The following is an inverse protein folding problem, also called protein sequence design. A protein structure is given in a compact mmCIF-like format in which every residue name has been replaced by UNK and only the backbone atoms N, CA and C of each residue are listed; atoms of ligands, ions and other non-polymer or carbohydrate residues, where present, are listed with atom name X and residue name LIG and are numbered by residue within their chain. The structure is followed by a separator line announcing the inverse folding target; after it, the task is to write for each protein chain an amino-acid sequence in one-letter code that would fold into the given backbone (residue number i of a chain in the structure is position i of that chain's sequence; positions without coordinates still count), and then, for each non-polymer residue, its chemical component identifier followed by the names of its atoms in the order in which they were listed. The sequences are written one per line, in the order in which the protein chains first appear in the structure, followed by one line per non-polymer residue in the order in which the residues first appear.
data_IF_534005550889
#
_entry.id   IF_534005550889
#
_cell.length_a   1.000
_cell.length_b   1.000
_cell.length_c   1.000
_cell.angle_alpha   90.00
_cell.angle_beta   90.00
_cell.angle_gamma   90.00
#
_symmetry.space_group_name_H-M   'P 1'
#
loop_
_entity.id
_entity.type
_entity.pdbx_description
1 polymer ?
#
# COMPACT_ATOMS: atom_id res chain seq x y z
N UNK A 1 -22.39 19.26 14.40
CA UNK A 1 -21.87 18.64 15.92
C UNK A 1 -20.96 17.22 16.01
N UNK A 2 -22.38 16.34 15.69
CA UNK A 2 -21.79 14.61 16.02
C UNK A 2 -20.74 14.39 15.03
N UNK A 3 -20.69 14.80 13.92
CA UNK A 3 -19.96 14.58 13.11
C UNK A 3 -17.99 14.74 13.57
N UNK A 4 -17.67 15.93 14.42
CA UNK A 4 -16.55 16.17 15.04
C UNK A 4 -16.53 14.93 16.42
N UNK A 5 -17.55 14.72 16.96
CA UNK A 5 -17.15 13.69 18.41
C UNK A 5 -16.92 12.22 17.69
N UNK A 6 -17.48 12.23 16.56
CA UNK A 6 -16.95 10.93 16.03
C UNK A 6 -15.20 10.80 15.56
N UNK A 7 -15.11 11.98 14.76
CA UNK A 7 -13.95 12.23 14.64
C UNK A 7 -12.89 12.15 15.74
N UNK A 8 -13.11 12.73 17.14
CA UNK A 8 -12.42 13.07 18.00
C UNK A 8 -12.06 11.61 18.57
N UNK A 9 -13.32 10.89 19.20
CA UNK A 9 -13.17 10.03 19.67
C UNK A 9 -12.25 8.82 18.77
N UNK A 10 -12.73 8.41 17.43
CA UNK A 10 -11.92 7.75 16.28
C UNK A 10 -9.91 8.39 16.67
N UNK A 11 -9.74 9.32 16.98
CA UNK A 11 -8.66 9.94 16.91
C UNK A 11 -7.92 10.13 18.14
N UNK A 12 -8.99 10.21 19.47
CA UNK A 12 -8.39 10.14 20.85
C UNK A 12 -8.18 9.29 21.80
N UNK A 13 -9.18 8.27 21.98
CA UNK A 13 -9.06 7.61 23.14
C UNK A 13 -10.01 5.61 22.77
N UNK A 14 -10.14 5.55 21.78
CA UNK A 14 -10.88 4.20 21.51
C UNK A 14 -10.06 3.21 20.88
N UNK A 15 -10.16 1.83 21.88
CA UNK A 15 -9.99 0.77 21.14
C UNK A 15 -10.56 0.26 19.85
N UNK A 16 -11.05 1.10 19.16
CA UNK A 16 -11.99 0.43 17.85
C UNK A 16 -11.02 0.30 17.12
N UNK A 17 -11.32 -0.99 16.96
CA UNK A 17 -11.17 -1.43 15.39
C UNK A 17 -11.79 -1.83 14.18
N UNK A 18 -11.72 -1.01 13.13
CA UNK A 18 -12.89 -0.76 11.99
C UNK A 18 -12.38 -1.55 10.70
N UNK A 19 -13.36 -2.62 10.48
CA UNK A 19 -13.14 -3.03 9.35
C UNK A 19 -13.78 -2.88 8.08
N UNK A 20 -13.18 -2.57 6.87
CA UNK A 20 -13.80 -1.68 5.78
C UNK A 20 -13.00 -3.09 4.98
N UNK A 21 -14.40 -3.89 4.22
CA UNK A 21 -13.58 -4.12 2.96
C UNK A 21 -14.51 -3.86 1.63
N UNK A 22 -13.64 -3.89 0.61
CA UNK A 22 -13.95 -3.64 -0.46
C UNK A 22 -13.43 -1.71 -0.71
N UNK A 23 -11.49 -2.17 -0.93
CA UNK A 23 -11.08 -0.99 -0.48
C UNK A 23 -11.08 -0.11 -1.62
N UNK A 24 -10.98 -0.42 -2.85
CA UNK A 24 -10.33 0.05 -4.19
C UNK A 24 -11.35 -0.26 -5.06
N UNK A 25 -10.88 0.23 -6.48
CA UNK A 25 -11.47 0.04 -7.54
C UNK A 25 -11.47 -1.77 -7.93
N UNK A 26 -11.01 -2.20 -7.14
CA UNK A 26 -11.18 -3.84 -7.06
C UNK A 26 -12.60 -4.15 -6.73
N UNK A 27 -13.11 -3.55 -6.25
CA UNK A 27 -14.35 -3.85 -6.55
C UNK A 27 -15.48 -3.68 -7.42
N UNK A 28 -15.26 -3.09 -8.88
CA UNK A 28 -15.55 -3.51 -10.23
C UNK A 28 -16.57 -2.82 -10.67
N UNK A 29 -17.70 -3.77 -10.79
CA UNK A 29 -19.15 -3.05 -11.38
C UNK A 29 -19.82 -1.89 -10.69
N UNK A 30 -19.96 -2.14 -9.26
CA UNK A 30 -20.45 -1.46 -8.43
C UNK A 30 -20.78 0.33 -8.91
N UNK A 31 -19.52 0.34 -9.37
CA UNK A 31 -19.02 1.59 -10.07
C UNK A 31 -18.37 3.01 -9.06
N UNK A 32 -18.14 3.70 -9.55
CA UNK A 32 -17.62 5.08 -9.05
C UNK A 32 -18.06 5.17 -7.20
N UNK A 33 -19.46 5.03 -7.09
CA UNK A 33 -20.22 5.34 -6.11
C UNK A 33 -20.19 4.26 -5.16
N UNK A 34 -19.42 3.19 -4.87
CA UNK A 34 -18.81 2.93 -3.83
C UNK A 34 -17.40 2.18 -4.07
N UNK A 35 -16.55 2.80 -5.16
CA UNK A 35 -15.53 2.46 -4.94
C UNK A 35 -14.71 3.80 -4.11
N UNK A 36 -13.84 3.30 -2.96
CA UNK A 36 -12.69 4.27 -2.03
C UNK A 36 -11.89 5.01 -3.11
N UNK A 37 -11.27 6.12 -2.94
CA UNK A 37 -10.18 6.12 -4.00
C UNK A 37 -10.03 7.24 -2.73
N UNK A 38 -9.90 8.54 -2.39
CA UNK A 38 -9.43 9.63 -1.11
C UNK A 38 -9.59 9.25 0.45
N UNK A 39 -10.46 7.73 0.26
CA UNK A 39 -10.62 7.31 1.56
C UNK A 39 -9.26 7.15 2.27
N UNK A 40 -8.44 6.17 1.39
CA UNK A 40 -7.27 5.72 2.74
C UNK A 40 -6.45 7.01 2.93
N UNK A 41 -5.48 7.42 1.85
CA UNK A 41 -5.83 9.08 2.16
C UNK A 41 -5.88 10.10 3.46
N UNK A 42 -7.32 10.13 3.23
CA UNK A 42 -7.82 10.80 4.26
C UNK A 42 -7.78 10.18 5.52
N UNK A 43 -7.93 9.05 5.73
CA UNK A 43 -8.13 8.17 7.35
C UNK A 43 -6.14 8.35 7.57
N UNK A 44 -5.14 7.96 6.65
CA UNK A 44 -4.18 8.24 7.02
C UNK A 44 -3.71 9.54 7.39
N UNK A 45 -4.20 10.58 6.94
CA UNK A 45 -3.89 11.80 7.59
C UNK A 45 -4.61 12.47 8.88
N UNK A 46 -5.47 11.63 9.58
CA UNK A 46 -5.73 11.00 10.76
C UNK A 46 -4.54 10.78 11.69
N UNK A 47 -3.89 12.10 12.56
CA UNK A 47 -2.95 12.06 13.97
C UNK A 47 -3.18 10.51 14.51
N UNK A 48 -4.18 10.17 15.26
CA UNK A 48 -4.20 9.24 16.20
C UNK A 48 -4.78 7.61 15.43
N UNK A 49 -4.39 7.29 13.96
CA UNK A 49 -5.08 6.45 13.39
C UNK A 49 -3.97 5.25 12.85
N UNK A 50 -4.47 4.12 12.98
CA UNK A 50 -3.22 2.92 12.54
C UNK A 50 -4.26 2.46 11.64
N UNK A 51 -3.86 2.64 9.95
CA UNK A 51 -4.63 2.51 9.07
C UNK A 51 -3.92 1.25 8.33
N UNK A 52 -4.21 0.42 8.42
CA UNK A 52 -3.37 -1.33 8.15
C UNK A 52 -4.39 -1.33 6.47
N UNK A 53 -3.39 -1.54 5.26
CA UNK A 53 -4.05 -2.83 4.29
C UNK A 53 -3.06 -3.52 3.80
N UNK A 54 -3.45 -4.62 4.34
CA UNK A 54 -2.83 -6.26 4.40
C UNK A 54 -2.78 -6.59 2.52
N UNK A 55 -1.62 -7.14 2.24
CA UNK A 55 -1.41 -7.74 0.96
C UNK A 55 -2.05 -9.24 0.99
N UNK A 56 -1.75 -9.90 1.63
CA UNK A 56 -2.27 -10.98 1.77
C UNK A 56 -3.21 -11.58 3.09
N UNK A 57 -3.17 -12.94 3.21
CA UNK A 57 -4.07 -13.85 4.61
C UNK A 57 -2.97 -13.91 5.82
N UNK A 58 -1.64 -13.46 5.57
CA UNK A 58 -0.26 -13.96 6.64
C UNK A 58 -0.24 -12.03 7.18
N UNK A 59 -0.18 -10.86 5.97
CA UNK A 59 -0.25 -9.63 6.74
C UNK A 59 -1.15 -9.33 7.45
N UNK A 60 -2.78 -10.05 6.94
CA UNK A 60 -4.27 -9.98 7.48
C UNK A 60 -4.36 -9.94 8.89
N UNK A 61 -3.17 -11.19 9.37
CA UNK A 61 -3.30 -11.72 10.36
C UNK A 61 -2.61 -11.19 11.34
N UNK A 62 -1.59 -10.58 10.83
CA UNK A 62 -0.33 -9.96 11.79
C UNK A 62 -0.64 -8.47 11.86
N UNK A 63 -1.62 -7.41 10.86
CA UNK A 63 -2.23 -6.46 11.36
C UNK A 63 -3.64 -6.67 12.43
N UNK A 64 -4.81 -7.59 12.38
CA UNK A 64 -5.25 -8.12 13.10
C UNK A 64 -4.44 -7.63 14.36
N UNK A 65 -3.33 -8.61 14.39
CA UNK A 65 -2.08 -8.87 16.41
C UNK A 65 -2.02 -7.40 16.83
N UNK A 66 -1.94 -6.53 15.36
CA UNK A 66 -1.27 -4.90 15.99
C UNK A 66 -2.17 -4.58 16.28
N UNK A 67 -3.39 -4.66 15.88
CA UNK A 67 -4.81 -3.46 16.13
C UNK A 67 -5.32 -3.90 17.58
N UNK A 68 -5.10 -5.46 17.98
CA UNK A 68 -5.58 -5.78 19.37
C UNK A 68 -4.64 -5.65 20.24
N UNK A 69 -3.80 -5.44 19.75
CA UNK A 69 -1.92 -5.14 20.96
C UNK A 69 -2.31 -3.38 21.33
N UNK A 70 -3.22 -2.64 20.66
CA UNK A 70 -3.00 -1.78 20.15
C UNK A 70 -4.03 -0.79 21.43
N UNK A 71 -3.12 -0.33 22.26
CA UNK A 71 -3.68 0.00 23.49
C UNK A 71 -4.77 1.74 23.87
N UNK A 72 -4.18 2.22 23.36
CA UNK A 72 -3.74 3.78 22.62
C UNK A 72 -4.43 4.48 21.28
N UNK A 73 -4.62 3.66 20.53
CA UNK A 73 -4.92 4.05 18.77
C UNK A 73 -5.64 3.22 18.39
N UNK A 74 -6.85 3.54 17.93
CA UNK A 74 -7.47 2.89 17.07
C UNK A 74 -6.89 2.51 15.48
N UNK A 75 -7.70 1.57 14.83
CA UNK A 75 -6.97 0.53 14.05
C UNK A 75 -8.11 0.64 13.06
N UNK A 76 -8.12 0.78 11.34
CA UNK A 76 -8.65 0.64 10.87
C UNK A 76 -8.39 -0.72 9.86
N UNK A 77 -8.98 -1.47 9.83
CA UNK A 77 -8.33 -2.40 8.70
C UNK A 77 -8.72 -2.62 7.44
N UNK A 78 -8.00 -2.11 6.19
CA UNK A 78 -9.16 -1.82 4.82
C UNK A 78 -8.95 -3.15 4.03
N UNK A 79 -9.51 -4.18 3.81
CA UNK A 79 -9.51 -5.07 3.26
C UNK A 79 -10.07 -5.24 1.70
N UNK A 80 -9.61 -5.62 0.34
CA UNK A 80 -10.03 -5.95 -1.13
C UNK A 80 -10.70 -6.90 -0.70
N UNK A 81 -11.85 -6.53 -1.93
CA UNK A 81 -12.83 -7.91 -2.43
C UNK A 81 -12.44 -9.02 -2.79
N UNK A 82 -11.07 -8.41 -3.98
CA UNK A 82 -10.53 -9.55 -5.23
C UNK A 82 -9.85 -10.70 -4.03
N UNK A 83 -9.49 -11.90 -4.43
CA UNK A 83 -8.44 -12.94 -4.13
C UNK A 83 -7.39 -11.92 -4.08
N UNK A 84 -6.69 -12.46 -3.51
CA UNK A 84 -4.93 -12.41 -3.43
C UNK A 84 -3.97 -13.25 -3.85
N UNK A 85 -2.64 -13.24 -4.13
CA UNK A 85 -1.71 -14.11 -3.90
C UNK A 85 -0.92 -13.90 -2.62
N UNK A 86 -0.31 -15.56 -1.90
CA UNK A 86 0.31 -14.86 -1.11
C UNK A 86 1.41 -14.30 -1.68
N UNK A 87 1.71 -13.06 -0.53
CA UNK A 87 3.58 -12.46 -1.24
C UNK A 87 4.81 -12.79 -0.21
N UNK A 88 4.37 -13.33 0.65
CA UNK A 88 5.27 -14.15 1.83
C UNK A 88 5.12 -15.76 1.77
N UNK A 89 6.03 -16.49 1.20
CA UNK A 89 6.16 -18.24 1.32
C UNK A 89 7.34 -18.39 2.21
N UNK A 90 7.39 -17.70 3.05
CA UNK A 90 8.26 -18.30 4.78
C UNK A 90 8.00 -18.53 5.77
N UNK A 91 7.95 -19.28 6.30
CA UNK A 91 7.60 -19.79 7.61
C UNK A 91 8.26 -18.56 8.81
N UNK A 92 7.89 -17.46 9.24
CA UNK A 92 8.30 -16.67 9.93
C UNK A 92 6.89 -16.81 11.45
N UNK A 93 7.37 -17.06 12.05
CA UNK A 93 6.84 -16.50 13.68
C UNK A 93 6.68 -14.83 13.93
N UNK A 94 7.48 -14.28 13.27
CA UNK A 94 8.07 -12.73 13.46
C UNK A 94 7.03 -11.92 12.55
N UNK A 95 6.07 -11.21 13.39
CA UNK A 95 5.16 -9.83 12.94
C UNK A 95 5.61 -9.16 12.12
N UNK A 96 6.32 -9.29 11.30
CA UNK A 96 7.40 -8.26 9.78
C UNK A 96 5.64 -6.96 9.36
N UNK A 97 4.51 -6.84 9.62
CA UNK A 97 4.05 -5.72 9.66
C UNK A 97 3.70 -4.75 10.74
N UNK A 98 4.72 -5.47 11.88
CA UNK A 98 5.05 -4.34 13.19
C UNK A 98 5.83 -3.57 12.81
N UNK A 99 6.58 -3.56 11.87
CA UNK A 99 7.80 -2.47 11.08
C UNK A 99 6.62 -1.69 10.47
N UNK A 100 5.56 -1.81 9.70
CA UNK A 100 5.04 -0.46 8.98
C UNK A 100 5.26 -0.65 7.89
N UNK A 101 6.65 -0.95 7.26
CA UNK A 101 7.00 -1.63 6.30
C UNK A 101 8.29 -2.49 6.09
N UNK A 102 8.36 -3.63 5.26
CA UNK A 102 9.34 -4.85 5.02
C UNK A 102 9.48 -4.56 3.48
N UNK A 103 10.90 -5.21 3.23
CA UNK A 103 11.13 -5.83 1.48
C UNK A 103 10.70 -7.11 2.14
N UNK A 104 9.83 -7.85 0.65
CA UNK A 104 9.00 -8.46 0.54
C UNK A 104 9.91 -9.63 -0.70
N UNK A 105 10.87 -8.80 -1.86
CA UNK A 105 11.11 -9.29 -2.95
C UNK A 105 12.01 -8.07 -3.38
N UNK A 106 13.13 -8.96 -3.32
CA UNK A 106 14.39 -8.36 -4.36
C UNK A 106 15.06 -9.23 -5.79
N UNK A 107 14.90 -8.27 -6.74
CA UNK A 107 15.47 -9.15 -7.88
C UNK A 107 16.67 -9.30 -8.60
N UNK A 108 17.99 -8.68 -7.62
CA UNK A 108 18.99 -8.50 -7.81
C UNK A 108 19.61 -7.51 -6.93
N UNK A 109 21.20 -7.36 -6.77
CA UNK A 109 21.77 -7.09 -6.21
C UNK A 109 22.22 -5.54 -6.12
N UNK A 110 22.04 -5.40 -7.34
CA UNK A 110 22.38 -3.59 -8.07
C UNK A 110 20.68 -2.91 -8.14
N UNK A 111 20.52 -2.79 -7.15
CA UNK A 111 19.17 -2.23 -6.74
C UNK A 111 18.97 -0.67 -7.42
N UNK A 112 18.46 -0.15 -8.60
CA UNK A 112 18.05 0.97 -9.32
C UNK A 112 16.37 1.33 -8.87
N UNK A 113 16.02 0.77 -8.82
CA UNK A 113 14.33 0.70 -8.39
C UNK A 113 13.95 0.60 -6.87
N UNK A 114 13.45 1.16 -6.00
CA UNK A 114 12.86 0.92 -4.93
C UNK A 114 11.15 0.71 -5.36
N UNK A 115 9.96 -0.21 -5.27
CA UNK A 115 8.55 -0.30 -5.68
C UNK A 115 8.14 -0.14 -4.37
N UNK A 116 7.44 0.61 -3.84
CA UNK A 116 5.97 0.77 -2.53
C UNK A 116 4.99 0.22 -2.49
N UNK A 117 4.12 -0.58 -2.48
CA UNK A 117 3.13 -1.33 -2.40
C UNK A 117 2.60 -1.17 -1.08
N UNK A 118 0.99 -1.39 -1.26
CA UNK A 118 0.28 -1.99 -0.30
C UNK A 118 -1.20 -2.61 -0.54
N UNK A 119 -1.80 -3.79 0.54
CA UNK A 119 -2.88 -4.12 -0.32
C UNK A 119 -2.66 -5.25 -1.47
N UNK A 120 -3.53 -5.10 -2.30
CA UNK A 120 -3.99 -5.98 -3.11
C UNK A 120 -2.66 -5.39 -4.15
N UNK A 121 -2.32 -4.56 -4.62
CA UNK A 121 -1.37 -4.47 -5.50
C UNK A 121 0.48 -4.76 -5.32
N UNK A 122 0.58 -4.88 -3.94
CA UNK A 122 2.16 -5.72 -3.72
C UNK A 122 2.29 -7.16 -4.34
N UNK A 123 1.05 -7.40 -5.26
CA UNK A 123 0.95 -8.52 -6.46
C UNK A 123 1.41 -7.85 -7.26
N UNK A 124 1.53 -7.25 -7.52
CA UNK A 124 0.91 -6.35 -9.24
C UNK A 124 2.83 -5.44 -9.20
N UNK A 125 3.40 -4.92 -8.03
CA UNK A 125 4.53 -4.61 -7.68
C UNK A 125 5.70 -6.08 -7.99
N UNK A 126 5.37 -6.86 -7.37
CA UNK A 126 5.96 -8.70 -8.05
C UNK A 126 6.44 -8.67 -9.07
N UNK A 127 5.11 -8.45 -9.56
CA UNK A 127 4.79 -8.92 -11.11
C UNK A 127 5.70 -7.97 -11.69
N UNK A 128 5.69 -6.34 -11.43
CA UNK A 128 6.55 -5.55 -12.07
C UNK A 128 7.96 -5.44 -11.98
N UNK A 129 8.50 -5.82 -10.75
CA UNK A 129 9.94 -5.92 -10.33
C UNK A 129 10.35 -7.62 -11.25
N UNK A 130 9.51 -7.98 -11.39
CA UNK A 130 10.00 -9.91 -12.00
C UNK A 130 10.36 -9.17 -13.33
N UNK A 131 9.32 -8.33 -13.88
CA UNK A 131 9.65 -7.77 -15.35
C UNK A 131 10.21 -6.88 -15.92
N UNK A 132 11.02 -6.09 -14.57
CA UNK A 132 11.95 -4.83 -15.15
C UNK A 132 13.44 -5.94 -14.94
N UNK A 133 13.48 -6.72 -14.09
CA UNK A 133 14.42 -7.93 -14.07
C UNK A 133 15.37 -8.61 -15.15
N UNK A 134 14.08 -9.02 -16.48
CA UNK A 134 13.94 -9.53 -17.53
C UNK A 134 14.77 -8.04 -18.42
N UNK A 135 14.46 -7.33 -18.26
CA UNK A 135 15.37 -6.09 -18.96
C UNK A 135 16.58 -5.70 -18.26
N UNK A 136 17.15 -6.54 -16.98
CA UNK A 136 18.50 -6.10 -16.69
C UNK A 136 18.28 -4.91 -15.48
N UNK A 137 16.87 -4.41 -15.21
CA UNK A 137 16.76 -3.67 -14.12
C UNK A 137 16.22 -4.33 -12.85
N UNK A 138 17.38 -4.14 -11.57
CA UNK A 138 16.88 -4.50 -10.93
C UNK A 138 15.89 -3.57 -9.62
N UNK A 139 14.95 -4.45 -9.06
CA UNK A 139 14.70 -3.48 -7.86
C UNK A 139 14.09 -4.32 -6.70
N UNK A 140 14.01 -3.26 -5.76
CA UNK A 140 13.19 -4.32 -4.32
C UNK A 140 12.28 -3.65 -4.23
N UNK A 141 11.01 -4.46 -3.94
CA UNK A 141 9.92 -4.74 -3.40
C UNK A 141 9.72 -4.86 -2.23
N UNK A 142 9.01 -3.35 -1.69
CA UNK A 142 8.70 -3.02 -0.50
C UNK A 142 6.79 -3.15 0.00
N UNK A 143 6.35 -4.13 0.80
CA UNK A 143 4.98 -3.93 1.26
C UNK A 143 4.75 -3.17 2.11
N UNK A 144 3.95 -2.54 2.54
CA UNK A 144 3.92 -1.32 3.50
C UNK A 144 2.44 -1.22 3.91
N UNK A 145 2.10 -2.25 4.72
CA UNK A 145 0.84 -2.64 5.28
C UNK A 145 0.66 -1.38 6.56
N UNK A 146 1.15 -0.38 6.98
CA UNK A 146 0.73 0.97 7.90
C UNK A 146 1.98 1.86 7.21
N UNK A 147 1.93 2.69 6.91
CA UNK A 147 2.96 3.62 6.86
C UNK A 147 2.89 4.62 8.14
N UNK A 148 1.39 4.89 8.88
CA UNK A 148 2.25 5.40 10.29
C UNK A 148 3.00 4.77 11.04
N UNK A 149 2.90 3.23 11.55
CA UNK A 149 4.14 2.92 11.85
C UNK A 149 5.56 2.82 11.54
N UNK A 150 4.95 2.83 9.91
CA UNK A 150 7.01 2.62 9.37
C UNK A 150 7.33 4.54 9.77
N UNK A 151 6.34 5.43 9.85
CA UNK A 151 7.08 6.91 9.71
C UNK A 151 7.75 6.78 11.26
N UNK A 152 7.44 5.93 12.06
CA UNK A 152 7.82 5.75 13.66
C UNK A 152 9.03 5.39 13.68
N UNK A 153 9.19 4.52 12.61
CA UNK A 153 10.45 3.75 12.77
C UNK A 153 12.14 4.68 13.00
N UNK A 154 12.91 4.18 13.26
CA UNK A 154 14.42 4.83 13.52
C UNK A 154 14.77 4.97 11.66
N UNK A 155 15.28 6.20 11.73
CA UNK A 155 15.86 6.83 10.28
C UNK A 155 17.15 5.84 9.81
N UNK A 156 17.56 5.33 10.45
CA UNK A 156 18.59 4.03 9.91
C UNK A 156 17.46 3.04 9.22
N UNK A 157 16.07 2.73 9.82
CA UNK A 157 15.54 1.37 9.25
C UNK A 157 14.64 1.85 8.20
N UNK A 158 14.22 3.39 8.07
CA UNK A 158 13.57 3.94 6.76
C UNK A 158 14.70 4.22 5.42
N UNK A 159 15.82 4.55 5.60
CA UNK A 159 16.89 4.76 4.72
C UNK A 159 16.80 2.86 4.38
N UNK A 160 17.27 2.17 4.79
CA UNK A 160 17.32 0.81 4.40
C UNK A 160 16.06 0.61 3.56
N UNK A 161 14.76 0.59 4.18
CA UNK A 161 13.73 0.20 3.57
C UNK A 161 13.73 1.13 1.97
N UNK A 162 13.62 2.64 2.58
CA UNK A 162 13.64 2.93 0.90
C UNK A 162 14.89 3.43 0.26
N UNK A 163 15.91 3.31 0.81
CA UNK A 163 17.09 2.82 -0.25
C UNK A 163 17.62 4.26 -0.74
N UNK A 164 18.90 4.10 -1.04
CA UNK A 164 19.00 5.30 -1.78
C UNK A 164 19.36 5.14 -3.67
N UNK A 165 18.39 4.35 -3.93
CA UNK A 165 18.43 3.97 -5.19
C UNK A 165 18.01 5.65 -6.59
N UNK A 166 17.82 5.10 -8.09
CA UNK A 166 17.85 6.12 -8.66
C UNK A 166 16.81 6.74 -8.61
N UNK A 167 15.35 5.52 -8.62
CA UNK A 167 13.76 5.77 -8.51
C UNK A 167 13.19 5.18 -7.56
N UNK A 168 12.54 5.91 -7.09
CA UNK A 168 11.48 5.47 -5.80
C UNK A 168 10.08 5.63 -6.40
N UNK A 169 9.50 4.41 -6.46
CA UNK A 169 7.94 4.04 -7.32
C UNK A 169 6.89 4.08 -6.22
N UNK A 170 5.48 4.46 -6.05
CA UNK A 170 5.32 3.75 -5.24
C UNK A 170 3.67 3.51 -6.28
N UNK A 171 2.86 2.38 -6.00
CA UNK A 171 1.35 1.25 -6.17
C UNK A 171 0.58 0.81 -5.34
N UNK A 172 -0.59 1.59 -5.94
CA UNK A 172 -1.73 1.52 -4.79
C UNK A 172 -2.99 2.20 -5.58
N UNK A 173 -3.95 1.42 -5.65
CA UNK A 173 -5.24 2.06 -6.05
C UNK A 173 -6.08 2.69 -5.24
N UNK A 174 -5.18 3.96 -4.80
CA UNK A 174 -5.77 5.11 -4.64
C UNK A 174 -5.69 6.27 -4.81
N UNK A 175 -6.11 7.53 -4.26
CA UNK A 175 -5.16 8.85 -4.23
C UNK A 175 -3.69 8.81 -4.05
N UNK A 176 -2.67 9.54 -5.31
CA UNK A 176 -1.36 9.44 -5.19
C UNK A 176 -0.77 10.20 -4.45
N UNK A 177 -1.20 11.44 -3.63
CA UNK A 177 -0.77 12.13 -3.40
C UNK A 177 0.05 11.83 -1.96
N UNK A 178 -0.17 10.93 -1.23
CA UNK A 178 0.18 11.03 0.18
C UNK A 178 1.28 10.06 0.13
N UNK A 179 1.67 9.70 -1.09
CA UNK A 179 2.79 8.45 -1.09
C UNK A 179 4.14 8.95 -1.79
N UNK A 180 3.93 10.87 -1.67
CA UNK A 180 4.63 11.65 -2.65
C UNK A 180 5.85 12.08 -1.30
N UNK A 181 5.78 11.58 0.08
CA UNK A 181 6.66 11.68 1.16
C UNK A 181 7.81 10.59 1.03
N UNK A 182 7.12 9.81 0.68
CA UNK A 182 8.46 8.60 0.52
C UNK A 182 8.74 8.58 -0.78
N UNK A 183 8.16 8.84 -2.56
CA UNK A 183 8.66 8.84 -3.29
C UNK A 183 9.37 10.07 -4.01
N UNK A 184 9.44 11.43 -2.90
CA UNK A 184 9.87 12.24 -3.45
C UNK A 184 9.56 13.30 -4.63
N UNK A 185 10.37 14.22 -4.87
CA UNK A 185 9.69 14.64 -6.12
C UNK A 185 9.96 14.22 -7.62
N UNK A 186 10.90 13.35 -7.29
CA UNK A 186 11.63 12.80 -8.32
C UNK A 186 11.25 11.38 -8.98
N UNK A 187 10.11 10.75 -7.96
CA UNK A 187 9.27 9.47 -7.98
C UNK A 187 8.30 9.72 -8.96
N UNK A 188 7.89 7.86 -8.78
CA UNK A 188 6.55 7.76 -9.68
C UNK A 188 5.38 7.69 -8.84
N UNK A 189 4.32 7.71 -9.07
CA UNK A 189 3.04 7.48 -8.16
C UNK A 189 2.33 7.13 -8.76
N UNK A 190 1.77 5.48 -8.83
CA UNK A 190 0.75 4.98 -9.76
C UNK A 190 -0.70 4.59 -8.93
N UNK A 191 -1.52 5.05 -9.31
CA UNK A 191 -2.83 5.26 -8.38
C UNK A 191 -3.54 6.27 -9.39
N UNK A 192 -4.84 6.26 -8.70
CA UNK A 192 -6.27 7.26 -9.01
C UNK A 192 -6.49 8.09 -8.83
N UNK A 193 -6.32 9.36 -9.85
CA UNK A 193 -6.44 10.78 -9.15
C UNK A 193 -8.18 11.14 -9.64
N UNK A 194 -8.85 10.42 -9.71
CA UNK A 194 -10.36 10.52 -10.93
C UNK A 194 -11.26 9.83 -9.88
N UNK A 195 -12.78 9.82 -10.42
CA UNK A 195 -13.96 8.60 -9.80
C UNK A 195 -13.13 7.58 -10.89
N UNK A 196 -13.95 6.06 -10.37
CA UNK A 196 -13.67 4.93 -10.11
C UNK A 196 -14.62 4.81 -11.62
N UNK A 197 -15.08 3.84 -11.96
CA UNK A 197 -15.32 3.35 -13.27
C UNK A 197 -16.18 1.67 -13.04
N UNK A 198 -17.15 1.79 -13.72
CA UNK A 198 -18.09 0.23 -13.61
C UNK A 198 -18.03 -0.23 -15.12
N UNK A 199 -17.02 -1.17 -14.85
CA UNK A 199 -16.93 -2.53 -15.65
C UNK A 199 -16.10 -3.62 -14.82
N UNK A 200 -15.65 -4.41 -15.59
CA UNK A 200 -15.28 -5.85 -14.66
C UNK A 200 -13.63 -5.27 -14.12
N UNK A 201 -13.47 -5.99 -12.90
CA UNK A 201 -12.30 -4.88 -12.20
C UNK A 201 -10.86 -5.38 -12.71
N UNK A 202 -10.10 -5.92 -13.38
CA UNK A 202 -9.24 -6.37 -14.33
C UNK A 202 -9.71 -4.80 -15.48
N UNK A 203 -10.41 -4.81 -16.27
CA UNK A 203 -10.62 -3.45 -17.45
C UNK A 203 -10.31 -2.00 -16.42
N UNK A 204 -11.03 -1.95 -14.98
CA UNK A 204 -10.67 -1.01 -14.39
C UNK A 204 -9.08 -0.92 -14.53
N UNK A 205 -8.38 -1.89 -13.56
CA UNK A 205 -7.14 -1.51 -13.62
C UNK A 205 -6.17 -1.05 -14.90
N UNK A 206 -6.71 -1.73 -15.98
CA UNK A 206 -6.08 -1.56 -17.11
C UNK A 206 -6.81 0.43 -17.87
N UNK A 207 -7.22 0.74 -17.29
CA UNK A 207 -8.12 1.83 -17.70
C UNK A 207 -7.11 3.01 -17.22
N UNK A 208 -6.71 2.78 -15.36
CA UNK A 208 -5.75 3.38 -15.04
C UNK A 208 -4.54 3.38 -15.54
N UNK A 209 -3.84 2.14 -15.85
CA UNK A 209 -2.92 1.89 -16.24
C UNK A 209 -2.02 1.28 -15.22
N UNK A 210 -3.15 0.73 -14.27
CA UNK A 210 -1.89 -0.23 -13.00
C UNK A 210 -2.52 -1.74 -13.76
N UNK A 211 -1.28 -1.52 -14.49
CA UNK A 211 -1.02 -3.30 -14.73
C UNK A 211 0.61 -3.20 -15.08
N UNK A 212 1.14 -4.44 -15.26
CA UNK A 212 2.69 -4.35 -15.74
C UNK A 212 3.27 -3.77 -16.43
N UNK A 213 2.72 -4.02 -17.45
CA UNK A 213 3.23 -3.24 -19.18
C UNK A 213 3.29 -2.04 -18.59
N UNK A 214 2.56 -0.55 -18.40
CA UNK A 214 2.26 0.30 -18.23
C UNK A 214 3.01 0.93 -17.32
N UNK A 215 3.12 0.06 -16.14
CA UNK A 215 4.13 0.56 -14.80
C UNK A 215 5.67 0.56 -15.40
N UNK A 216 5.53 -0.84 -15.90
CA UNK A 216 7.27 -0.90 -16.46
C UNK A 216 7.84 -0.20 -17.74
N UNK A 217 7.27 0.09 -18.43
CA UNK A 217 7.47 1.66 -19.28
C UNK A 217 7.26 2.57 -18.81
N UNK A 218 7.03 3.12 -17.86
CA UNK A 218 6.75 4.34 -17.22
C UNK A 218 8.03 4.31 -16.46
N UNK A 219 8.68 3.55 -15.76
CA UNK A 219 10.03 3.11 -15.17
C UNK A 219 10.88 3.27 -15.86
N UNK A 220 11.36 2.46 -17.02
CA UNK A 220 11.74 2.57 -18.20
C UNK A 220 11.98 4.28 -19.12
N UNK A 221 11.18 4.99 -18.89
CA UNK A 221 11.31 6.11 -19.52
C UNK A 221 11.89 7.31 -18.64
N UNK A 222 11.75 6.87 -17.02
CA UNK A 222 12.13 7.85 -16.32
C UNK A 222 13.52 7.64 -15.74
N UNK A 223 13.89 6.15 -15.71
CA UNK A 223 15.53 6.03 -15.82
C UNK A 223 16.40 6.38 -16.55
#
# INVERSE_FOLDING_TARGET
IRICLVGSEMCIRDRVIYVFTHDSIGLGEDGPTHQPIEQLTSLRSIPNLNVFRPSDTIETFECWQLALESNNTPSVISLTRQGVNPIRLENSLKNKSSLGAYEVLRTGDNISVTILATGSETSLANDVGHKLATDGIYSKIISMPCQKIFDHQSEEYKKKILGETELVVSIEASETNYWKKYTGTNGLNFGINDFGKSAPYKKIYDHFKLNTESIVKKIKEKL
#
